data_IF_757696850377
#
_entry.id   IF_757696850377
#
_cell.length_a   1.000
_cell.length_b   1.000
_cell.length_c   1.000
_cell.angle_alpha   90.00
_cell.angle_beta   90.00
_cell.angle_gamma   90.00
#
_symmetry.space_group_name_H-M   'P 1'
#
loop_
_entity.id
_entity.type
_entity.pdbx_description
1 polymer ?
#
# COMPACT_ATOMS: atom_id res chain seq x y z
N UNK A 1 -12.17 -19.70 -21.23
CA UNK A 1 -12.45 -19.28 -19.77
C UNK A 1 -12.73 -20.79 -19.55
N UNK A 2 -12.17 -21.11 -18.24
CA UNK A 2 -12.85 -22.34 -17.37
C UNK A 2 -14.00 -22.23 -16.57
N UNK A 3 -14.84 -23.72 -16.43
CA UNK A 3 -16.23 -23.29 -15.98
C UNK A 3 -16.02 -22.53 -14.37
N UNK A 4 -14.85 -22.81 -13.65
CA UNK A 4 -15.15 -22.25 -12.27
C UNK A 4 -14.73 -20.32 -12.43
N UNK A 5 -13.96 -19.89 -13.93
CA UNK A 5 -13.91 -18.42 -13.70
C UNK A 5 -15.34 -17.66 -14.35
N UNK A 6 -16.28 -18.87 -15.12
CA UNK A 6 -17.57 -18.57 -15.45
C UNK A 6 -18.42 -18.58 -14.37
N UNK A 7 -18.17 -19.25 -13.31
CA UNK A 7 -19.25 -19.13 -11.91
C UNK A 7 -18.79 -17.92 -10.74
N UNK A 8 -17.29 -17.60 -11.09
CA UNK A 8 -17.03 -16.56 -9.78
C UNK A 8 -17.11 -15.72 -10.93
N UNK A 9 -17.08 -14.84 -12.35
CA UNK A 9 -17.85 -14.20 -12.85
C UNK A 9 -18.71 -13.87 -13.01
N UNK A 10 -20.21 -14.65 -12.40
CA UNK A 10 -21.34 -14.91 -12.50
C UNK A 10 -21.74 -14.17 -11.13
N UNK A 11 -21.20 -14.89 -10.14
CA UNK A 11 -21.08 -14.59 -8.71
C UNK A 11 -20.87 -13.35 -8.35
N UNK A 12 -19.76 -12.63 -9.16
CA UNK A 12 -19.26 -11.31 -8.90
C UNK A 12 -20.35 -9.85 -9.41
N UNK A 13 -20.79 -10.81 -10.69
CA UNK A 13 -21.60 -9.62 -11.01
C UNK A 13 -23.04 -9.59 -10.16
N UNK A 14 -23.20 -10.49 -9.59
CA UNK A 14 -24.68 -10.54 -9.14
C UNK A 14 -24.20 -9.68 -7.48
N UNK A 15 -22.90 -9.96 -6.73
CA UNK A 15 -22.60 -9.13 -5.55
C UNK A 15 -22.33 -8.01 -5.93
N UNK A 16 -22.08 -7.42 -6.82
CA UNK A 16 -22.11 -5.97 -7.72
C UNK A 16 -23.47 -5.59 -7.81
N UNK A 17 -24.31 -6.27 -8.11
CA UNK A 17 -25.48 -5.78 -8.26
C UNK A 17 -26.13 -5.28 -6.77
N UNK A 18 -26.42 -6.37 -6.19
CA UNK A 18 -26.80 -6.40 -4.83
C UNK A 18 -25.93 -4.89 -4.04
N UNK A 19 -25.34 -5.00 -3.83
CA UNK A 19 -24.21 -3.75 -3.30
C UNK A 19 -24.70 -2.48 -3.95
N UNK A 20 -24.76 -2.46 -5.03
CA UNK A 20 -25.12 -1.52 -6.09
C UNK A 20 -26.97 -1.02 -5.23
N UNK A 21 -27.91 -1.45 -4.99
CA UNK A 21 -29.06 -1.18 -4.01
C UNK A 21 -28.89 -1.01 -2.56
N UNK A 22 -27.33 -1.00 -2.14
CA UNK A 22 -27.50 -0.67 -0.57
C UNK A 22 -27.15 -2.66 0.36
N UNK A 23 -27.52 -3.41 -0.46
CA UNK A 23 -27.43 -4.68 0.16
C UNK A 23 -26.43 -5.27 0.19
N UNK A 24 -25.69 -5.80 1.35
CA UNK A 24 -23.71 -6.30 1.68
C UNK A 24 -22.87 -5.53 1.37
N UNK A 25 -23.17 -4.23 1.03
CA UNK A 25 -22.20 -2.96 1.40
C UNK A 25 -21.81 -3.19 3.26
N UNK A 26 -20.64 -2.81 3.40
CA UNK A 26 -19.99 -2.96 4.69
C UNK A 26 -20.79 -2.05 5.48
N UNK A 27 -20.69 -2.70 7.10
CA UNK A 27 -21.51 -2.03 7.96
C UNK A 27 -20.29 -1.99 9.12
N UNK A 28 -19.94 -1.20 8.78
CA UNK A 28 -18.23 -0.76 10.22
C UNK A 28 -19.12 -1.09 11.41
N UNK A 29 -18.77 -1.91 12.87
CA UNK A 29 -19.09 -1.97 13.89
C UNK A 29 -18.11 -1.12 14.85
N UNK A 30 -18.73 -0.90 15.77
CA UNK A 30 -17.16 -0.45 16.94
C UNK A 30 -16.31 -1.48 17.21
N UNK A 31 -14.87 -0.82 17.03
CA UNK A 31 -14.10 -1.78 17.32
C UNK A 31 -14.10 -2.04 19.28
N UNK A 32 -13.61 -3.42 18.66
CA UNK A 32 -13.50 -4.27 20.08
C UNK A 32 -12.29 -4.72 20.33
N UNK A 33 -11.61 -4.74 19.62
CA UNK A 33 -9.58 -5.19 19.36
C UNK A 33 -8.58 -4.20 20.43
N UNK A 34 -7.35 -4.60 20.10
CA UNK A 34 -6.84 -3.84 20.19
C UNK A 34 -5.45 -3.87 19.20
N UNK A 35 -4.87 -2.70 18.52
CA UNK A 35 -4.05 -2.62 17.59
C UNK A 35 -2.63 -3.31 17.65
N UNK A 36 -2.28 -4.13 16.56
CA UNK A 36 -1.01 -5.09 16.65
C UNK A 36 -0.12 -4.27 16.63
N UNK A 37 1.04 -5.44 16.40
CA UNK A 37 2.68 -4.29 17.33
C UNK A 37 3.10 -3.67 15.61
N UNK A 38 3.89 -2.66 15.55
CA UNK A 38 4.44 -1.96 14.60
C UNK A 38 5.84 -2.95 14.05
N UNK A 39 6.00 -2.97 12.59
CA UNK A 39 6.91 -3.78 11.94
C UNK A 39 8.23 -3.81 12.61
N UNK A 40 8.95 -2.82 13.54
CA UNK A 40 9.54 -2.34 14.23
C UNK A 40 9.85 -2.68 15.37
N UNK A 41 10.66 -2.98 16.35
CA UNK A 41 10.48 -2.94 17.92
C UNK A 41 10.73 -1.83 18.57
N UNK A 42 11.40 -0.62 17.51
CA UNK A 42 11.34 0.55 17.63
C UNK A 42 11.72 1.10 16.63
N UNK A 43 11.16 2.50 16.33
CA UNK A 43 11.30 3.31 15.00
C UNK A 43 12.83 3.91 15.34
N UNK A 44 13.35 4.30 14.17
CA UNK A 44 14.57 4.94 14.46
C UNK A 44 14.46 6.33 14.17
N UNK A 45 14.84 7.13 15.37
CA UNK A 45 15.55 8.70 15.17
C UNK A 45 16.83 9.10 14.73
N UNK A 46 17.36 8.63 14.21
CA UNK A 46 18.79 8.68 13.80
C UNK A 46 18.97 9.08 12.88
N UNK A 47 17.84 9.05 11.64
CA UNK A 47 18.40 9.74 10.47
C UNK A 47 18.12 10.90 9.94
N UNK A 48 18.29 11.50 8.81
CA UNK A 48 18.89 12.90 8.92
C UNK A 48 17.26 13.92 8.35
N UNK A 49 17.02 14.21 9.99
CA UNK A 49 15.84 14.86 10.12
C UNK A 49 15.71 15.96 8.97
N UNK A 50 16.21 17.07 8.51
CA UNK A 50 16.17 18.02 7.72
C UNK A 50 15.74 17.41 6.03
N UNK A 51 16.23 16.14 5.56
CA UNK A 51 15.63 15.74 4.13
C UNK A 51 14.26 15.18 4.64
N UNK A 52 13.83 14.84 5.64
CA UNK A 52 12.56 14.39 6.17
C UNK A 52 11.77 15.16 5.83
N UNK A 53 11.99 16.41 6.59
CA UNK A 53 11.31 17.58 6.73
C UNK A 53 11.31 18.30 5.23
N UNK A 54 12.00 18.92 5.10
CA UNK A 54 12.41 19.05 3.15
C UNK A 54 11.18 18.50 2.02
N UNK A 55 10.78 16.79 2.53
CA UNK A 55 10.13 16.44 1.61
C UNK A 55 8.83 16.54 2.03
N UNK A 56 8.76 16.92 3.38
CA UNK A 56 7.10 16.77 3.70
C UNK A 56 6.59 18.28 3.94
N UNK A 57 7.70 19.59 4.21
CA UNK A 57 7.24 20.86 3.80
C UNK A 57 6.67 20.81 2.24
N UNK A 58 7.32 20.73 1.29
CA UNK A 58 6.86 20.43 -0.26
C UNK A 58 5.31 19.50 -0.68
N UNK A 59 4.92 18.80 0.55
CA UNK A 59 3.54 18.27 0.57
C UNK A 59 2.64 19.11 1.01
N UNK A 60 3.28 20.38 2.17
CA UNK A 60 2.44 20.91 2.74
C UNK A 60 2.35 22.03 2.18
N UNK A 61 3.05 22.38 1.42
CA UNK A 61 3.00 23.49 -0.04
C UNK A 61 1.80 23.02 -0.80
N UNK A 62 1.45 21.68 -0.87
CA UNK A 62 0.95 21.47 -1.91
C UNK A 62 1.48 21.22 -3.65
N UNK A 63 2.72 20.57 -3.16
CA UNK A 63 3.64 20.05 -4.20
C UNK A 63 3.81 19.10 -4.50
N UNK A 64 3.11 17.96 -5.12
CA UNK A 64 3.79 16.63 -5.59
C UNK A 64 4.26 15.96 -6.62
N UNK A 65 4.78 14.54 -6.53
CA UNK A 65 5.30 13.96 -7.19
C UNK A 65 4.61 12.79 -7.57
N UNK A 66 4.22 12.94 -8.79
CA UNK A 66 3.37 12.17 -9.70
C UNK A 66 3.52 11.50 -10.72
N UNK A 67 4.27 10.27 -11.03
CA UNK A 67 5.11 9.74 -12.14
C UNK A 67 6.11 11.10 -12.68
N UNK A 68 5.88 10.82 -14.35
CA UNK A 68 6.83 12.21 -14.95
C UNK A 68 6.39 13.43 -14.11
N UNK A 69 5.55 14.04 -13.65
CA UNK A 69 5.15 15.19 -13.13
C UNK A 69 6.01 15.49 -12.11
N UNK A 70 6.58 16.15 -12.09
CA UNK A 70 7.44 16.41 -10.62
C UNK A 70 7.21 18.38 -10.20
N UNK A 71 6.88 17.91 -8.88
CA UNK A 71 6.80 19.15 -8.38
C UNK A 71 5.50 20.30 -8.69
N UNK A 72 4.53 19.07 -8.85
CA UNK A 72 2.92 19.53 -9.39
C UNK A 72 1.92 20.21 -8.29
N UNK A 73 1.55 21.41 -8.81
CA UNK A 73 1.07 22.21 -7.38
C UNK A 73 -0.69 21.85 -7.38
N UNK A 74 -0.92 20.48 -6.89
CA UNK A 74 -2.13 19.92 -6.50
C UNK A 74 -2.91 20.58 -5.27
N UNK A 75 -2.54 21.48 -4.36
CA UNK A 75 -2.82 22.21 -3.44
C UNK A 75 -2.77 21.13 -2.10
N UNK A 76 -3.16 21.85 -0.79
CA UNK A 76 -3.08 20.69 0.03
C UNK A 76 -4.61 21.37 0.88
N UNK A 77 -5.63 20.53 0.55
CA UNK A 77 -5.53 19.16 0.37
C UNK A 77 -5.28 19.17 -1.17
N UNK A 78 -5.37 18.59 -2.10
CA UNK A 78 -5.77 18.04 -3.32
C UNK A 78 -7.04 17.69 -3.74
N UNK A 79 -7.54 17.73 -5.05
CA UNK A 79 -8.99 17.65 -5.24
C UNK A 79 -8.37 15.82 -6.02
N UNK A 80 -9.22 14.96 -4.99
CA UNK A 80 -9.51 13.36 -5.07
C UNK A 80 -9.33 12.70 -6.07
N UNK A 81 -10.55 12.92 -6.78
CA UNK A 81 -11.49 12.98 -8.02
C UNK A 81 -10.56 13.36 -9.34
N UNK A 82 -9.76 14.37 -9.33
CA UNK A 82 -9.20 14.97 -10.47
C UNK A 82 -7.86 14.19 -11.04
N UNK A 83 -7.75 13.95 -12.02
CA UNK A 83 -6.46 13.27 -12.91
C UNK A 83 -5.34 14.49 -12.63
N UNK A 84 -4.24 14.55 -12.20
CA UNK A 84 -3.30 15.66 -11.70
C UNK A 84 -2.84 15.85 -13.31
N UNK A 85 -2.76 15.23 -14.16
CA UNK A 85 -2.61 15.28 -15.29
C UNK A 85 -3.37 15.98 -16.44
N UNK A 86 -4.39 15.75 -16.65
CA UNK A 86 -5.63 16.16 -17.12
C UNK A 86 -6.28 17.49 -16.82
N UNK A 87 -6.33 17.20 -15.14
CA UNK A 87 -7.61 17.77 -14.49
C UNK A 87 -9.08 17.31 -14.85
N UNK A 88 -9.22 16.22 -15.42
CA UNK A 88 -10.72 15.58 -15.69
C UNK A 88 -11.14 15.38 -14.43
N UNK A 89 -12.35 15.66 -13.71
CA UNK A 89 -12.92 15.44 -12.49
C UNK A 89 -13.77 14.06 -12.35
N UNK A 90 -13.66 12.64 -11.92
CA UNK A 90 -14.10 11.56 -12.04
C UNK A 90 -15.46 11.76 -11.43
N UNK A 91 -16.59 10.90 -11.89
CA UNK A 91 -17.58 10.94 -11.28
C UNK A 91 -17.73 10.58 -10.25
N UNK A 92 -18.86 10.54 -9.42
CA UNK A 92 -18.81 10.06 -7.95
C UNK A 92 -20.40 8.72 -7.63
N UNK A 93 -20.16 8.44 -9.20
CA UNK A 93 -20.58 6.81 -9.46
C UNK A 93 -20.80 5.75 -8.47
N UNK A 94 -21.56 4.70 -8.58
CA UNK A 94 -21.19 3.60 -7.76
C UNK A 94 -19.77 2.98 -8.66
N UNK A 95 -18.96 2.75 -7.60
CA UNK A 95 -17.27 2.68 -8.08
C UNK A 95 -17.26 1.38 -8.95
N UNK A 96 -18.21 -0.11 -8.97
CA UNK A 96 -18.28 -1.06 -9.36
C UNK A 96 -18.69 -0.85 -10.88
N UNK A 97 -19.78 0.08 -11.31
CA UNK A 97 -20.25 0.66 -12.39
C UNK A 97 -19.11 1.38 -13.18
N UNK A 98 -17.94 2.07 -12.63
CA UNK A 98 -17.64 3.31 -13.16
C UNK A 98 -16.49 2.31 -14.25
N UNK A 99 -16.79 2.70 -15.39
CA UNK A 99 -15.25 2.21 -16.86
C UNK A 99 -14.16 3.21 -16.12
N UNK A 100 -13.47 3.15 -15.64
CA UNK A 100 -12.29 3.67 -14.87
C UNK A 100 -10.93 3.32 -16.23
N UNK A 101 -11.41 2.66 -17.16
CA UNK A 101 -10.71 2.76 -18.32
C UNK A 101 -11.18 3.34 -19.17
N UNK A 102 -11.61 4.39 -19.34
CA UNK A 102 -12.28 5.54 -20.37
C UNK A 102 -11.99 6.92 -19.97
N UNK A 103 -10.35 7.65 -21.08
CA UNK A 103 -10.10 8.59 -20.24
C UNK A 103 -10.93 9.73 -20.70
N UNK A 104 -12.14 9.41 -21.17
CA UNK A 104 -13.01 10.55 -21.44
C UNK A 104 -13.84 10.93 -20.03
N UNK A 105 -14.15 10.07 -19.00
CA UNK A 105 -14.98 9.84 -17.99
C UNK A 105 -13.67 10.18 -16.76
N UNK A 106 -12.76 9.82 -16.60
CA UNK A 106 -11.40 9.77 -15.94
C UNK A 106 -10.51 10.60 -15.76
N UNK A 107 -9.96 10.50 -17.17
CA UNK A 107 -8.71 11.00 -17.23
C UNK A 107 -7.76 9.86 -17.14
N UNK A 108 -6.45 9.94 -16.99
CA UNK A 108 -5.36 8.95 -16.84
C UNK A 108 -5.90 8.77 -15.62
N UNK A 109 -6.13 7.40 -15.08
CA UNK A 109 -6.62 7.27 -13.88
C UNK A 109 -5.42 6.52 -13.44
N UNK A 110 -4.17 6.36 -13.83
CA UNK A 110 -2.86 5.86 -12.86
C UNK A 110 -2.56 6.87 -12.27
N UNK A 111 -2.60 8.54 -12.95
CA UNK A 111 -1.74 9.50 -12.65
C UNK A 111 -3.20 9.87 -10.92
N UNK A 112 -4.13 9.55 -11.65
CA UNK A 112 -5.51 10.06 -10.26
C UNK A 112 -4.93 9.17 -9.28
N UNK A 113 -4.88 7.23 -9.38
CA UNK A 113 -4.90 6.67 -7.95
C UNK A 113 -3.79 6.78 -7.78
N UNK A 114 -2.65 7.13 -8.10
CA UNK A 114 -0.92 7.83 -7.34
C UNK A 114 -1.24 8.56 -6.49
N UNK A 115 -1.75 9.53 -6.40
CA UNK A 115 -2.18 10.57 -5.31
C UNK A 115 -2.67 10.23 -4.30
N UNK A 116 -3.75 8.92 -4.30
CA UNK A 116 -4.97 8.52 -4.18
C UNK A 116 -4.05 7.24 -3.46
N UNK A 117 -3.43 6.62 -3.56
CA UNK A 117 -2.60 5.74 -2.88
C UNK A 117 -1.73 6.07 -1.14
N UNK A 118 -1.69 7.28 -1.26
CA UNK A 118 -0.74 8.14 0.14
C UNK A 118 0.03 7.59 0.20
N UNK A 119 0.93 7.65 -0.14
CA UNK A 119 2.33 7.75 -0.21
C UNK A 119 3.02 8.87 0.65
N UNK A 120 2.28 10.13 0.29
CA UNK A 120 2.40 11.51 1.02
C UNK A 120 2.14 11.68 2.73
N UNK A 121 1.45 10.69 3.25
CA UNK A 121 0.95 10.07 5.03
C UNK A 121 2.17 9.95 5.44
N UNK A 122 2.80 8.75 4.40
CA UNK A 122 3.85 7.83 5.11
C UNK A 122 5.25 9.38 5.33
N UNK A 123 5.11 9.81 4.55
CA UNK A 123 6.39 10.79 3.83
C UNK A 123 6.44 11.83 5.55
N UNK A 124 4.50 12.47 5.40
CA UNK A 124 4.67 13.57 6.72
C UNK A 124 4.94 12.91 7.87
N UNK A 125 4.56 11.32 8.37
CA UNK A 125 4.55 10.77 9.40
C UNK A 125 5.92 10.49 9.63
N UNK A 126 6.99 10.21 8.54
CA UNK A 126 8.17 9.59 9.08
C UNK A 126 8.90 11.49 9.62
N UNK A 127 7.89 12.62 8.92
CA UNK A 127 9.20 13.52 9.72
C UNK A 127 8.50 14.20 10.44
N UNK A 128 7.32 13.71 10.85
CA UNK A 128 7.03 13.93 12.55
C UNK A 128 7.44 12.79 13.30
N UNK A 129 7.47 12.22 12.75
CA UNK A 129 8.36 11.27 14.13
C UNK A 129 9.91 11.53 14.38
N UNK A 130 10.16 12.16 13.22
CA UNK A 130 11.79 12.72 13.40
C UNK A 130 12.24 13.97 13.73
N UNK A 131 11.08 14.63 13.97
CA UNK A 131 10.96 15.99 14.03
C UNK A 131 10.45 16.66 15.39
N UNK A 132 9.12 15.76 15.65
CA UNK A 132 8.49 16.28 16.46
C UNK A 132 7.47 17.72 16.34
N UNK A 133 7.49 18.16 15.05
CA UNK A 133 6.70 18.94 14.38
C UNK A 133 5.52 18.93 14.50
N UNK A 134 4.16 19.15 15.09
CA UNK A 134 2.92 18.86 14.73
C UNK A 134 2.30 19.49 13.35
N UNK A 135 3.29 20.13 12.61
CA UNK A 135 2.56 20.71 11.32
C UNK A 135 2.23 19.25 10.76
N UNK A 136 3.06 18.52 11.07
CA UNK A 136 3.17 17.44 9.60
C UNK A 136 2.38 16.27 10.34
N UNK A 137 1.63 15.70 11.23
CA UNK A 137 0.84 15.22 11.86
C UNK A 137 -0.50 16.02 11.74
N UNK A 138 -0.35 17.09 11.85
CA UNK A 138 -1.78 17.74 11.10
C UNK A 138 -2.05 17.72 9.85
N UNK A 139 -0.98 17.80 8.76
CA UNK A 139 -1.01 17.74 7.44
C UNK A 139 -1.83 16.46 7.57
N UNK A 140 -1.00 15.29 7.86
CA UNK A 140 -1.42 13.68 8.01
C UNK A 140 -3.16 13.91 7.99
N UNK A 141 -3.85 13.94 9.42
CA UNK A 141 -5.08 14.54 8.95
C UNK A 141 -5.83 15.31 8.21
N UNK A 142 -5.65 16.31 8.19
CA UNK A 142 -5.73 17.35 6.59
C UNK A 142 -6.23 16.70 5.24
N UNK A 143 -5.30 15.40 5.42
CA UNK A 143 -5.40 15.11 3.86
C UNK A 143 -6.11 13.80 3.99
N UNK A 144 -6.62 13.01 5.17
CA UNK A 144 -7.54 12.23 5.80
C UNK A 144 -8.72 12.24 5.46
N UNK A 145 -8.76 13.88 6.48
CA UNK A 145 -10.36 14.56 6.46
C UNK A 145 -10.95 14.62 4.93
N UNK A 146 -10.53 15.09 4.45
CA UNK A 146 -10.29 15.85 2.90
C UNK A 146 -10.70 14.53 2.03
N UNK A 147 -9.61 13.32 2.35
CA UNK A 147 -10.63 12.19 1.31
C UNK A 147 -11.49 11.45 1.85
N UNK A 148 -11.48 11.39 3.01
CA UNK A 148 -12.91 10.85 3.34
C UNK A 148 -14.33 11.69 3.16
N UNK A 149 -14.12 12.99 3.07
CA UNK A 149 -15.11 13.82 2.26
C UNK A 149 -15.61 13.54 0.66
N UNK A 150 -14.30 13.40 0.20
CA UNK A 150 -14.49 13.72 -1.48
C UNK A 150 -14.73 12.45 -1.92
N UNK A 151 -14.27 11.16 -1.20
CA UNK A 151 -14.48 10.00 -1.64
C UNK A 151 -15.20 8.83 -0.96
N UNK A 152 -16.21 9.07 -0.69
CA UNK A 152 -17.10 8.16 0.23
C UNK A 152 -17.69 6.66 -0.41
N UNK A 153 -17.71 6.31 0.37
CA UNK A 153 -17.55 4.70 0.22
C UNK A 153 -19.21 4.38 -0.14
N UNK A 154 -19.53 3.68 -1.72
CA UNK A 154 -18.46 2.91 -2.04
C UNK A 154 -18.35 3.72 -3.54
N UNK A 155 -18.61 5.32 -3.51
CA UNK A 155 -18.66 5.98 -5.22
C UNK A 155 -17.14 6.39 -5.25
N UNK A 156 -17.30 6.27 -6.66
CA UNK A 156 -16.29 6.90 -7.56
C UNK A 156 -15.12 5.99 -8.05
N UNK A 157 -13.83 6.92 -8.43
CA UNK A 157 -13.06 6.53 -9.41
C UNK A 157 -12.25 5.56 -8.14
N UNK A 158 -12.01 5.83 -6.68
CA UNK A 158 -11.27 5.64 -5.42
C UNK A 158 -11.79 4.10 -4.86
N UNK A 159 -12.55 3.54 -5.45
CA UNK A 159 -13.33 2.25 -5.03
C UNK A 159 -13.97 1.07 -6.24
N UNK A 160 -13.01 1.60 -7.15
CA UNK A 160 -13.32 0.86 -8.36
C UNK A 160 -12.06 -0.69 -8.20
N UNK A 161 -11.28 -0.55 -7.82
CA UNK A 161 -10.17 -1.49 -7.29
C UNK A 161 -9.89 -2.00 -6.15
N UNK A 162 -9.37 -3.05 -5.66
CA UNK A 162 -9.41 -3.34 -4.40
C UNK A 162 -7.79 -3.85 -4.47
N UNK A 163 -6.95 -3.74 -5.67
CA UNK A 163 -5.60 -2.85 -5.39
C UNK A 163 -4.76 -1.92 -4.33
N UNK A 164 -5.84 -0.69 -5.09
CA UNK A 164 -5.85 0.61 -4.57
C UNK A 164 -5.73 1.01 -3.26
N UNK A 165 -7.42 -0.10 -3.03
CA UNK A 165 -7.63 -0.41 -1.35
C UNK A 165 -6.61 -0.93 -0.61
N UNK A 166 -5.94 -1.77 -1.32
CA UNK A 166 -4.71 -2.47 -0.22
C UNK A 166 -3.37 -1.57 -0.19
N UNK A 167 -3.14 -0.82 -1.20
CA UNK A 167 -1.97 -0.16 -1.46
C UNK A 167 -2.13 0.59 0.22
N UNK A 168 -3.41 1.31 -0.14
CA UNK A 168 -3.92 2.48 0.60
C UNK A 168 -3.71 2.10 2.00
N UNK A 169 -4.02 0.93 2.35
CA UNK A 169 -4.12 0.61 3.78
C UNK A 169 -2.43 0.24 4.25
N UNK A 170 -2.00 -0.37 3.36
CA UNK A 170 -0.47 -0.79 3.75
C UNK A 170 0.13 0.76 4.37
N UNK A 171 0.14 1.76 3.22
CA UNK A 171 0.89 3.31 3.66
C UNK A 171 -0.46 3.72 5.15
N UNK A 172 -1.55 3.08 5.38
CA UNK A 172 -1.94 4.43 6.17
C UNK A 172 -1.23 3.11 7.69
N UNK A 173 -1.30 1.98 7.69
CA UNK A 173 -0.74 1.43 8.85
C UNK A 173 0.46 1.61 8.89
N UNK A 174 1.65 1.99 8.04
CA UNK A 174 2.73 2.64 8.46
C UNK A 174 2.98 3.85 9.08
N UNK A 175 1.52 4.90 8.57
CA UNK A 175 1.39 6.15 9.09
C UNK A 175 1.30 6.57 10.27
N UNK A 176 -0.09 5.51 10.72
CA UNK A 176 -0.32 5.01 11.90
C UNK A 176 0.45 4.96 12.68
N UNK A 177 1.13 3.58 13.17
CA UNK A 177 2.44 3.16 13.81
C UNK A 177 3.39 4.74 13.75
N UNK A 178 3.90 5.77 12.76
CA UNK A 178 4.28 6.63 12.94
C UNK A 178 4.20 7.77 13.45
N UNK A 179 2.58 7.78 13.67
CA UNK A 179 2.06 8.79 14.26
C UNK A 179 1.77 8.47 15.66
N UNK A 180 2.12 7.43 16.27
CA UNK A 180 1.74 7.14 17.63
C UNK A 180 1.35 5.81 18.18
N UNK A 181 -0.10 5.74 17.08
CA UNK A 181 -1.00 4.39 16.88
C UNK A 181 -1.85 5.39 18.13
N UNK A 182 -2.55 4.08 18.73
CA UNK A 182 -3.61 4.53 19.53
C UNK A 182 -3.38 5.82 20.62
N UNK A 183 -1.92 6.29 20.68
CA UNK A 183 -1.74 6.86 21.60
C UNK A 183 -1.26 8.46 21.06
N UNK A 184 -1.83 8.52 19.98
CA UNK A 184 -1.25 9.53 18.83
C UNK A 184 -2.14 10.56 19.61
N UNK A 185 -1.94 12.08 19.60
CA UNK A 185 -2.18 13.57 19.91
C UNK A 185 -2.96 13.41 19.44
N UNK A 186 -3.50 13.00 18.07
CA UNK A 186 -4.76 13.62 16.64
C UNK A 186 -6.00 13.14 17.54
N UNK A 187 -5.83 11.83 18.38
CA UNK A 187 -7.26 11.54 18.69
C UNK A 187 -7.62 12.20 19.73
N UNK A 188 -6.99 12.89 20.67
CA UNK A 188 -7.24 13.30 21.72
C UNK A 188 -8.40 14.31 21.91
N UNK A 189 -9.38 14.26 22.96
CA UNK A 189 -10.22 15.41 22.59
C UNK A 189 -11.76 14.55 22.05
N UNK A 190 -12.45 15.21 21.71
CA UNK A 190 -14.21 14.96 21.23
C UNK A 190 -13.54 14.86 19.50
N UNK A 191 -12.89 15.95 18.76
CA UNK A 191 -12.54 15.89 17.47
C UNK A 191 -11.83 15.44 17.08
N UNK A 192 -10.75 14.55 18.17
CA UNK A 192 -9.84 13.46 18.02
C UNK A 192 -10.54 12.27 17.98
N UNK A 193 -11.03 12.31 18.33
CA UNK A 193 -11.61 10.52 18.70
C UNK A 193 -12.60 10.40 17.28
N UNK A 194 -13.65 11.86 17.15
CA UNK A 194 -14.51 11.72 15.79
C UNK A 194 -13.50 11.51 14.61
N UNK A 195 -12.52 12.01 14.43
CA UNK A 195 -11.67 11.72 13.46
C UNK A 195 -11.09 10.48 13.54
N UNK A 196 -10.76 9.78 14.75
CA UNK A 196 -10.45 8.17 14.57
C UNK A 196 -11.47 7.61 14.22
N UNK A 197 -12.49 7.72 14.80
CA UNK A 197 -13.81 6.63 14.41
C UNK A 197 -13.73 6.65 12.56
N UNK A 198 -13.75 8.16 11.96
CA UNK A 198 -14.13 7.72 10.47
C UNK A 198 -12.78 7.61 9.82
N UNK A 199 -11.60 7.27 10.35
CA UNK A 199 -10.41 6.78 9.81
C UNK A 199 -10.64 5.10 9.86
N UNK A 200 -11.11 4.51 11.38
CA UNK A 200 -11.45 3.43 11.47
C UNK A 200 -12.63 2.75 10.51
N UNK A 201 -13.72 3.84 10.70
CA UNK A 201 -14.33 3.50 9.98
C UNK A 201 -14.18 3.23 8.38
N UNK A 202 -13.12 4.01 7.82
CA UNK A 202 -12.80 3.86 6.02
C UNK A 202 -11.68 2.50 6.16
N UNK A 203 -10.96 1.94 7.23
CA UNK A 203 -10.40 1.25 7.40
C UNK A 203 -11.21 -0.03 7.28
N UNK A 204 -12.01 -0.57 8.08
CA UNK A 204 -13.22 -1.48 8.09
C UNK A 204 -13.79 -1.84 6.38
N UNK A 205 -13.92 -0.31 5.85
CA UNK A 205 -14.49 -0.40 4.55
C UNK A 205 -13.50 -1.01 3.30
N UNK A 206 -12.57 -0.15 3.59
CA UNK A 206 -11.25 -1.08 2.74
C UNK A 206 -11.20 -2.64 2.99
N UNK A 207 -11.09 -2.83 4.03
CA UNK A 207 -10.92 -4.31 4.49
C UNK A 207 -11.89 -5.31 3.97
N UNK A 208 -13.23 -4.85 4.19
CA UNK A 208 -14.62 -5.38 3.61
C UNK A 208 -14.93 -5.56 2.13
N UNK A 209 -14.58 -4.43 1.42
CA UNK A 209 -14.13 -4.04 0.23
C UNK A 209 -13.28 -5.76 -0.78
N UNK A 210 -11.89 -5.42 0.16
CA UNK A 210 -11.03 -6.06 -0.37
C UNK A 210 -11.44 -7.78 -0.30
N UNK A 211 -12.21 -8.22 0.70
CA UNK A 211 -12.37 -9.62 1.10
C UNK A 211 -13.27 -9.72 -0.25
N UNK A 212 -14.42 -9.30 -0.21
CA UNK A 212 -15.51 -9.40 -1.06
C UNK A 212 -14.70 -9.19 -2.79
N UNK A 213 -13.71 -8.87 -3.44
CA UNK A 213 -13.25 -8.29 -4.60
C UNK A 213 -12.07 -8.89 -5.26
N UNK A 214 -11.56 -10.11 -4.44
CA UNK A 214 -10.32 -10.22 -4.88
C UNK A 214 -10.37 -10.50 -6.50
N UNK A 215 -9.30 -10.24 -7.46
CA UNK A 215 -8.76 -10.13 -8.38
C UNK A 215 -8.75 -11.47 -9.11
N UNK A 216 -9.24 -12.62 -8.53
CA UNK A 216 -8.63 -14.07 -9.11
C UNK A 216 -8.91 -13.85 -10.33
N UNK A 217 -8.75 -14.36 -11.59
CA UNK A 217 -8.65 -14.99 -13.19
C UNK A 217 -8.57 -13.58 -13.84
N UNK A 218 -7.53 -13.22 -12.80
CA UNK A 218 -7.51 -11.75 -13.87
C UNK A 218 -6.12 -12.02 -14.72
N UNK A 219 -5.91 -11.35 -15.58
CA UNK A 219 -4.72 -11.49 -15.99
C UNK A 219 -3.21 -10.69 -15.39
N UNK A 220 -3.66 -9.85 -14.35
CA UNK A 220 -2.44 -9.99 -13.55
C UNK A 220 -1.82 -10.59 -12.15
N UNK A 221 -1.40 -11.17 -12.09
CA UNK A 221 -1.07 -11.77 -11.18
C UNK A 221 -0.49 -11.29 -9.81
N UNK A 222 0.26 -9.92 -9.85
CA UNK A 222 0.73 -8.99 -8.79
C UNK A 222 -0.46 -8.51 -8.38
N UNK A 223 -1.84 -8.04 -8.79
CA UNK A 223 -2.86 -7.17 -7.82
C UNK A 223 -3.36 -8.18 -7.27
N UNK A 224 -3.64 -9.83 -7.00
CA UNK A 224 -4.53 -10.91 -6.09
C UNK A 224 -2.67 -10.36 -4.97
N UNK A 225 -2.08 -10.51 -5.34
CA UNK A 225 -0.55 -10.22 -3.76
C UNK A 225 -0.68 -9.53 -3.58
N UNK A 226 -0.95 -8.01 -4.44
CA UNK A 226 -1.18 -7.02 -3.41
C UNK A 226 -2.26 -6.80 -2.60
N UNK A 227 -3.04 -7.16 -3.49
CA UNK A 227 -4.54 -7.09 -2.48
C UNK A 227 -4.78 -8.01 -1.02
N UNK A 228 -3.94 -9.40 -1.66
CA UNK A 228 -3.74 -10.38 0.02
C UNK A 228 -2.42 -9.53 1.03
N UNK A 229 -1.44 -8.79 0.57
CA UNK A 229 -0.52 -7.87 1.36
C UNK A 229 -1.30 -6.78 2.16
N UNK A 230 -2.22 -5.80 1.17
CA UNK A 230 -3.02 -5.34 2.12
C UNK A 230 -3.85 -5.51 3.37
N UNK A 231 -4.92 -6.69 2.70
CA UNK A 231 -5.53 -6.97 3.83
C UNK A 231 -5.43 -7.72 4.87
N UNK A 232 -3.88 -8.14 4.80
CA UNK A 232 -3.30 -9.28 5.79
C UNK A 232 -2.23 -8.06 6.61
N UNK A 233 -2.04 -7.10 5.92
CA UNK A 233 -1.41 -5.83 6.79
C UNK A 233 -2.55 -5.25 7.63
N UNK A 234 -3.81 -4.71 7.45
CA UNK A 234 -5.00 -3.91 7.93
C UNK A 234 -5.35 -4.85 8.84
N UNK A 235 -5.41 -6.64 8.92
CA UNK A 235 -6.11 -7.17 9.57
C UNK A 235 -5.15 -7.44 11.15
N UNK A 236 -3.76 -7.24 10.18
CA UNK A 236 -2.78 -7.55 11.77
C UNK A 236 -2.71 -6.21 12.55
N UNK A 237 -2.81 -4.67 11.62
CA UNK A 237 -2.66 -3.89 12.28
C UNK A 237 -3.65 -3.11 13.08
N UNK A 238 -5.19 -3.38 12.32
CA UNK A 238 -6.24 -3.34 13.24
C UNK A 238 -7.07 -4.68 13.35
N UNK A 239 -6.85 -5.56 14.07
CA UNK A 239 -7.49 -6.55 14.66
C UNK A 239 -9.13 -5.97 15.35
N UNK A 240 -9.58 -5.30 15.14
CA UNK A 240 -10.66 -4.79 16.13
C UNK A 240 -11.87 -4.88 15.67
N UNK A 241 -12.56 -5.53 15.15
CA UNK A 241 -13.63 -6.56 14.07
C UNK A 241 -13.95 -7.72 14.63
N UNK A 242 -14.81 -9.06 14.30
CA UNK A 242 -15.37 -9.81 14.47
C UNK A 242 -14.43 -10.70 13.03
N UNK A 243 -14.72 -10.04 11.76
CA UNK A 243 -14.31 -10.12 10.89
C UNK A 243 -12.67 -10.43 10.37
N UNK A 244 -11.74 -9.83 11.40
CA UNK A 244 -10.45 -9.05 11.25
C UNK A 244 -9.71 -10.53 11.36
N UNK A 245 -9.81 -11.43 12.01
CA UNK A 245 -8.81 -13.40 12.07
C UNK A 245 -9.63 -14.02 10.80
N UNK A 246 -10.78 -13.71 10.17
CA UNK A 246 -11.05 -14.49 9.06
C UNK A 246 -10.42 -13.58 7.74
N UNK A 247 -10.56 -12.55 7.79
CA UNK A 247 -9.91 -11.56 6.57
C UNK A 247 -8.24 -12.11 6.85
N UNK A 248 -7.56 -11.72 7.95
CA UNK A 248 -5.80 -12.06 8.33
C UNK A 248 -5.94 -13.71 8.00
N UNK A 249 -6.14 -14.33 8.55
CA UNK A 249 -6.03 -15.94 8.16
C UNK A 249 -6.66 -16.20 6.05
N UNK A 250 -7.03 -15.34 5.90
CA UNK A 250 -7.51 -15.75 4.18
C UNK A 250 -6.59 -15.11 3.62
N UNK A 251 -6.09 -14.01 3.88
CA UNK A 251 -4.89 -12.69 3.58
C UNK A 251 -3.85 -13.53 3.24
N UNK A 252 -3.79 -14.27 4.58
CA UNK A 252 -1.88 -14.99 4.67
C UNK A 252 -2.39 -16.15 4.08
N UNK A 253 -3.10 -17.15 3.51
CA UNK A 253 -3.04 -18.15 2.80
C UNK A 253 -3.22 -17.64 1.32
N UNK A 254 -3.64 -16.69 0.85
CA UNK A 254 -3.02 -16.06 -0.45
C UNK A 254 -2.12 -15.98 -0.27
N UNK A 255 -1.32 -15.27 0.34
CA UNK A 255 0.03 -14.46 0.45
C UNK A 255 1.12 -15.90 0.27
N UNK A 256 0.39 -16.88 1.19
CA UNK A 256 1.55 -18.23 1.43
C UNK A 256 1.38 -18.69 -0.12
N UNK A 257 0.55 -19.18 -0.60
CA UNK A 257 0.22 -19.60 -1.52
C UNK A 257 0.60 -18.95 -3.01
N UNK A 258 0.39 -17.44 -3.40
CA UNK A 258 0.59 -16.91 -4.77
C UNK A 258 2.12 -16.50 -4.55
N UNK A 259 3.06 -16.44 -3.32
CA UNK A 259 5.02 -15.96 -3.21
C UNK A 259 5.42 -17.31 -4.26
N UNK A 260 4.63 -18.43 -3.47
CA UNK A 260 5.15 -19.89 -4.09
C UNK A 260 4.48 -19.90 -5.67
N UNK A 261 3.39 -19.50 -6.17
CA UNK A 261 2.82 -19.81 -8.05
C UNK A 261 2.94 -19.05 -8.35
N UNK A 262 3.68 -17.63 -8.04
CA UNK A 262 4.15 -16.15 -8.67
C UNK A 262 5.55 -16.09 -9.27
N UNK A 263 5.99 -17.05 -8.31
CA UNK A 263 7.88 -17.01 -8.48
C UNK A 263 8.70 -18.51 -8.80
N UNK A 264 9.28 -18.57 -10.00
CA UNK A 264 10.21 -19.43 -10.03
C UNK A 264 10.65 -19.55 -8.96
N UNK A 265 11.45 -21.21 -8.87
CA UNK A 265 12.20 -21.40 -7.50
C UNK A 265 13.86 -20.72 -7.50
N UNK A 266 14.11 -20.34 -8.74
CA UNK A 266 15.28 -19.72 -8.89
C UNK A 266 15.51 -18.32 -8.19
N UNK A 267 14.01 -18.10 -8.12
CA UNK A 267 13.28 -16.61 -7.79
C UNK A 267 13.02 -15.28 -8.62
N UNK A 268 13.16 -16.01 -9.72
CA UNK A 268 12.27 -15.34 -11.14
C UNK A 268 10.95 -14.80 -10.92
N UNK A 269 10.17 -13.87 -10.36
CA UNK A 269 8.95 -13.77 -10.45
C UNK A 269 8.63 -13.52 -12.27
N UNK A 270 7.40 -14.81 -12.18
CA UNK A 270 6.50 -15.20 -13.96
C UNK A 270 6.15 -14.31 -14.43
N UNK A 271 5.85 -12.99 -14.15
CA UNK A 271 6.00 -12.00 -14.89
C UNK A 271 6.68 -11.42 -15.66
N UNK A 272 8.04 -11.79 -15.12
CA UNK A 272 9.19 -11.40 -15.78
C UNK A 272 9.43 -9.73 -16.29
N UNK A 273 8.88 -8.89 -15.76
CA UNK A 273 8.82 -7.80 -15.53
C UNK A 273 10.12 -6.95 -14.46
N UNK A 274 10.84 -6.57 -14.29
CA UNK A 274 12.04 -6.46 -13.42
C UNK A 274 11.38 -5.54 -12.58
N UNK A 275 10.40 -4.20 -12.79
CA UNK A 275 9.85 -3.33 -12.14
C UNK A 275 8.46 -4.58 -10.88
N UNK A 276 7.95 -5.34 -11.15
CA UNK A 276 6.92 -6.02 -11.04
C UNK A 276 7.79 -7.07 -9.80
N UNK A 277 9.14 -7.48 -10.41
CA UNK A 277 9.65 -8.40 -9.48
C UNK A 277 10.13 -7.77 -8.04
N UNK A 278 10.57 -6.67 -8.48
CA UNK A 278 10.44 -6.02 -6.85
C UNK A 278 9.48 -5.30 -6.00
N UNK A 279 8.29 -5.16 -6.61
CA UNK A 279 7.49 -4.99 -6.59
C UNK A 279 6.29 -6.09 -5.38
N UNK A 280 6.77 -7.10 -5.66
CA UNK A 280 6.60 -8.73 -5.43
C UNK A 280 7.51 -8.75 -4.30
N UNK A 281 8.63 -8.68 -4.15
CA UNK A 281 9.54 -9.13 -3.33
C UNK A 281 8.94 -7.91 -1.99
N UNK A 282 8.74 -6.50 -2.54
CA UNK A 282 8.33 -5.66 -1.67
C UNK A 282 7.30 -6.12 -0.42
N UNK A 283 5.88 -6.23 -1.53
CA UNK A 283 5.11 -6.94 -0.56
C UNK A 283 5.41 -8.05 -0.10
N UNK A 284 6.15 -8.88 -0.31
CA UNK A 284 6.60 -10.10 0.90
C UNK A 284 7.61 -9.81 2.26
N UNK A 285 8.51 -9.17 1.65
CA UNK A 285 9.20 -8.38 2.92
C UNK A 285 8.63 -7.95 3.42
N UNK A 286 7.48 -7.02 3.40
CA UNK A 286 6.80 -5.97 4.16
C UNK A 286 5.81 -7.10 5.08
N UNK A 287 4.86 -7.71 4.18
CA UNK A 287 4.10 -8.85 4.54
C UNK A 287 4.89 -9.60 5.87
N UNK A 288 6.08 -10.15 5.81
CA UNK A 288 6.72 -11.07 6.61
C UNK A 288 7.32 -10.36 7.87
N UNK A 289 7.67 -8.75 7.37
CA UNK A 289 8.30 -8.35 8.90
C UNK A 289 6.82 -8.18 9.54
N UNK A 290 5.80 -7.89 9.41
CA UNK A 290 4.89 -7.34 10.42
C UNK A 290 4.01 -8.47 10.89
N UNK A 291 4.10 -9.79 10.09
CA UNK A 291 3.57 -11.11 10.47
C UNK A 291 4.60 -11.80 11.72
N UNK A 292 6.09 -10.82 11.87
CA UNK A 292 7.19 -11.44 11.91
C UNK A 292 6.80 -10.89 13.42
N UNK A 293 6.60 -9.34 14.21
CA UNK A 293 6.45 -8.74 15.14
C UNK A 293 5.55 -8.87 15.59
N UNK A 294 4.33 -9.09 14.99
CA UNK A 294 2.71 -9.95 15.70
C UNK A 294 2.82 -11.52 15.67
N UNK A 295 3.91 -12.45 15.92
CA UNK A 295 3.78 -13.35 16.16
C UNK A 295 2.66 -14.68 15.26
N UNK A 296 2.81 -14.01 13.93
CA UNK A 296 2.17 -14.76 13.26
C UNK A 296 2.74 -14.94 11.94
N UNK A 297 4.48 -15.10 12.16
CA UNK A 297 5.28 -15.38 11.03
C UNK A 297 5.08 -16.59 9.75
N UNK A 298 5.16 -16.03 8.60
CA UNK A 298 5.24 -17.40 7.44
C UNK A 298 6.38 -18.25 7.99
N UNK A 299 6.34 -19.35 6.90
CA UNK A 299 6.59 -20.45 6.71
C UNK A 299 8.34 -20.43 6.56
N UNK A 300 8.97 -21.26 6.11
CA UNK A 300 10.64 -21.25 5.99
C UNK A 300 10.56 -21.12 4.11
N UNK A 301 9.55 -21.76 3.80
CA UNK A 301 8.51 -21.36 2.30
C UNK A 301 8.98 -20.62 1.69
N UNK A 302 8.10 -19.57 2.33
CA UNK A 302 7.99 -18.28 1.97
C UNK A 302 9.40 -17.71 2.29
N UNK A 303 9.47 -17.31 3.16
CA UNK A 303 11.00 -16.79 3.64
C UNK A 303 12.11 -17.07 2.64
N UNK A 304 12.46 -18.22 2.15
CA UNK A 304 13.36 -18.81 1.44
C UNK A 304 12.90 -18.26 0.14
N UNK A 305 11.71 -18.35 -0.47
CA UNK A 305 11.12 -17.52 -2.04
C UNK A 305 12.28 -16.17 -2.05
N UNK A 306 11.60 -15.36 -0.89
CA UNK A 306 12.37 -14.09 -0.73
C UNK A 306 13.88 -13.79 -1.30
N UNK A 307 14.39 -14.78 0.05
CA UNK A 307 15.87 -14.70 -0.49
C UNK A 307 15.97 -15.20 -1.62
N UNK A 308 15.22 -16.06 -1.89
CA UNK A 308 15.83 -16.23 -3.89
C UNK A 308 15.69 -15.13 -4.48
N UNK A 309 14.65 -14.65 -4.84
CA UNK A 309 14.22 -12.91 -5.34
C UNK A 309 15.51 -12.21 -5.05
N UNK A 310 16.05 -12.06 -3.92
CA UNK A 310 16.98 -10.54 -3.56
C UNK A 310 18.38 -11.84 -4.66
N UNK A 311 18.19 -13.03 -4.47
CA UNK A 311 19.44 -12.96 -5.38
C UNK A 311 19.69 -13.07 -6.63
N UNK A 312 18.46 -13.29 -7.63
CA UNK A 312 17.83 -13.25 -8.67
C UNK A 312 18.34 -11.80 -8.97
N UNK A 313 17.85 -10.82 -8.10
CA UNK A 313 18.37 -9.51 -8.31
C UNK A 313 19.41 -9.16 -8.49
N UNK A 314 20.39 -9.27 -7.22
CA UNK A 314 21.73 -9.16 -7.12
C UNK A 314 22.64 -9.53 -8.23
N UNK A 315 21.86 -10.96 -9.10
CA UNK A 315 22.44 -11.58 -9.88
C UNK A 315 22.65 -11.18 -11.65
N UNK A 316 21.54 -10.05 -11.54
CA UNK A 316 21.04 -9.38 -12.86
C UNK A 316 21.49 -7.60 -12.67
N UNK A 317 21.69 -7.45 -11.78
CA UNK A 317 22.27 -5.81 -11.36
C UNK A 317 23.83 -5.75 -11.58
N UNK A 318 24.27 -4.81 -12.34
CA UNK A 318 25.28 -4.68 -12.49
C UNK A 318 26.45 -4.15 -11.60
N UNK A 319 28.09 -3.55 -11.70
CA UNK A 319 28.53 -2.79 -10.71
C UNK A 319 28.02 -1.73 -10.20
N UNK A 320 27.35 -0.47 -11.25
CA UNK A 320 27.01 0.33 -10.71
C UNK A 320 25.23 0.80 -10.05
N UNK A 321 24.66 -0.25 -9.59
CA UNK A 321 23.28 -0.48 -8.83
C UNK A 321 22.59 -0.44 -10.06
N UNK A 322 22.42 -0.64 -11.80
CA UNK A 322 21.83 -0.82 -12.54
C UNK A 322 21.20 -1.74 -12.86
N UNK A 323 19.82 -2.15 -13.03
CA UNK A 323 19.21 -3.59 -13.60
C UNK A 323 18.20 -3.78 -15.02
N UNK A 324 18.67 -4.63 -15.95
CA UNK A 324 18.05 -4.40 -16.90
C UNK A 324 16.27 -4.34 -16.72
N UNK A 325 16.00 -3.34 -17.90
CA UNK A 325 14.21 -2.69 -17.88
C UNK A 325 14.06 -3.85 -18.62
N UNK A 326 13.44 -4.96 -18.10
CA UNK A 326 12.65 -5.85 -18.67
C UNK A 326 11.22 -5.92 -18.55
N UNK A 327 10.55 -6.09 -19.17
CA UNK A 327 9.00 -5.52 -19.47
C UNK A 327 8.35 -4.33 -18.76
N UNK A 328 7.04 -4.45 -18.38
CA UNK A 328 6.41 -3.43 -17.88
C UNK A 328 6.96 -2.64 -16.67
N UNK A 329 6.48 -1.38 -16.44
CA UNK A 329 6.46 -1.17 -15.23
C UNK A 329 5.72 0.12 -14.95
N UNK A 330 5.01 0.06 -13.71
CA UNK A 330 3.86 0.87 -13.48
C UNK A 330 4.07 1.21 -11.73
N UNK A 331 4.83 2.62 -11.54
CA UNK A 331 5.27 2.92 -10.17
C UNK A 331 3.83 2.34 -9.17
N UNK A 332 4.15 2.11 -8.27
CA UNK A 332 3.47 1.60 -6.95
C UNK A 332 3.79 1.19 -5.76
N UNK A 333 4.50 2.12 -5.21
CA UNK A 333 5.63 2.16 -4.26
C UNK A 333 5.07 1.63 -3.10
N UNK A 334 5.63 0.65 -2.21
CA UNK A 334 4.75 -0.37 -0.70
C UNK A 334 5.67 0.08 0.34
N UNK A 335 6.72 0.76 0.46
CA UNK A 335 5.80 2.21 1.38
C UNK A 335 6.80 2.82 1.15
N UNK A 336 7.18 4.35 1.08
CA UNK A 336 8.12 5.55 0.64
C UNK A 336 9.08 5.62 1.68
N UNK A 337 10.16 4.70 2.60
CA UNK A 337 10.77 5.03 3.33
C UNK A 337 11.88 5.83 3.03
N UNK A 338 12.44 5.96 2.01
CA UNK A 338 13.65 7.30 1.95
C UNK A 338 12.79 8.05 1.21
N UNK A 339 13.14 9.47 1.11
CA UNK A 339 12.81 10.64 0.63
C UNK A 339 13.62 10.62 -0.54
N UNK A 340 12.99 10.60 -1.81
CA UNK A 340 13.90 10.63 -3.12
C UNK A 340 13.35 10.06 -3.84
N UNK A 341 14.46 9.76 -5.13
CA UNK A 341 13.94 9.11 -6.27
C UNK A 341 14.13 7.52 -6.30
N UNK A 342 13.25 6.66 -7.24
CA UNK A 342 13.18 5.30 -7.01
C UNK A 342 14.26 4.71 -7.92
N UNK A 343 15.57 5.16 -8.07
CA UNK A 343 16.33 4.37 -8.86
C UNK A 343 17.20 3.26 -7.96
N UNK A 344 17.24 4.01 -6.60
CA UNK A 344 17.70 3.33 -5.83
C UNK A 344 17.03 2.12 -5.72
N UNK A 345 15.97 2.06 -5.40
CA UNK A 345 14.59 1.07 -4.94
C UNK A 345 15.40 -0.32 -4.93
N UNK A 346 16.10 -1.01 -6.18
CA UNK A 346 16.82 -2.15 -5.82
C UNK A 346 17.61 -2.84 -4.74
N UNK A 347 18.51 -1.31 -4.77
CA UNK A 347 19.79 -1.50 -3.45
C UNK A 347 19.36 -1.33 -2.19
N UNK A 348 18.51 -1.07 -2.18
CA UNK A 348 17.52 -0.66 -0.52
C UNK A 348 17.16 -1.98 0.14
N UNK A 349 16.53 -2.39 -1.36
CA UNK A 349 16.18 -3.78 -1.28
C UNK A 349 16.98 -5.02 -0.85
N UNK A 350 18.28 -4.86 -1.63
CA UNK A 350 19.29 -5.75 -1.31
C UNK A 350 19.83 -5.53 -0.18
N UNK A 351 20.01 -3.98 0.56
CA UNK A 351 20.40 -3.88 1.71
C UNK A 351 19.78 -4.71 2.70
N UNK A 352 18.47 -4.25 2.57
CA UNK A 352 17.82 -5.04 3.45
C UNK A 352 18.04 -6.60 3.89
N UNK A 353 17.93 -7.42 2.78
CA UNK A 353 18.31 -8.06 2.70
C UNK A 353 19.41 -8.65 3.02
N UNK A 354 20.35 -8.31 2.61
CA UNK A 354 22.07 -8.38 3.22
C UNK A 354 21.37 -8.28 5.09
N UNK A 355 21.00 -7.52 5.30
CA UNK A 355 20.33 -7.51 7.10
C UNK A 355 19.63 -8.30 7.59
N UNK A 356 18.78 -8.88 7.04
CA UNK A 356 17.49 -10.06 7.25
C UNK A 356 18.49 -11.17 6.95
N UNK A 357 19.18 -11.95 5.74
CA UNK A 357 19.41 -12.69 5.85
C UNK A 357 20.96 -13.53 6.23
N UNK A 358 21.78 -12.49 6.28
CA UNK A 358 23.27 -12.68 6.68
C UNK A 358 23.81 -12.68 5.50
N UNK A 359 23.66 -11.86 4.45
CA UNK A 359 24.22 -12.35 2.76
C UNK A 359 25.08 -11.38 2.63
N UNK A 360 26.25 -11.75 2.78
CA UNK A 360 27.33 -10.79 2.23
C UNK A 360 27.66 -9.95 0.92
N UNK A 361 27.26 -10.96 -0.23
CA UNK A 361 26.75 -10.80 -1.49
C UNK A 361 25.91 -9.84 -1.55
N UNK A 362 24.95 -10.09 -1.40
CA UNK A 362 23.41 -9.00 -1.55
C UNK A 362 24.30 -7.06 -0.88
N UNK A 363 25.13 -7.58 0.48
CA UNK A 363 25.64 -6.23 0.93
C UNK A 363 26.32 -5.73 0.08
N UNK A 364 27.46 -6.43 -1.02
CA UNK A 364 28.48 -5.84 -1.80
C UNK A 364 27.81 -5.62 -2.88
N UNK A 365 26.10 -5.91 -3.75
CA UNK A 365 25.44 -5.27 -4.45
C UNK A 365 24.63 -4.27 -3.85
N UNK A 366 24.12 -3.66 -2.90
CA UNK A 366 23.68 -3.27 -2.53
C UNK A 366 24.68 -1.64 -2.03
N UNK A 367 26.25 -1.86 -1.96
CA UNK A 367 26.97 -0.85 -1.82
C UNK A 367 26.87 -0.15 -0.53
N UNK A 368 25.85 0.04 -0.28
CA UNK A 368 25.83 1.49 1.12
C UNK A 368 24.28 0.70 1.13
N UNK A 369 23.89 1.55 2.79
CA UNK A 369 22.94 0.95 3.45
C UNK A 369 21.81 2.32 3.62
N UNK A 370 20.75 2.63 3.41
CA UNK A 370 19.70 3.98 3.43
C UNK A 370 18.82 3.71 4.26
N UNK A 371 18.07 4.32 4.57
CA UNK A 371 16.83 4.30 5.54
C UNK A 371 16.15 3.33 5.55
N UNK A 372 15.59 2.44 4.62
CA UNK A 372 15.43 1.32 4.36
C UNK A 372 15.43 0.16 5.30
#
# INVERSE_FOLDING_TARGET
MSLPEVGFRLRRKIVNNVERIGVGRAKPREPVGCCGKPWLAHLPLGFDRQRYARAADRILEGCFDVFALRGAALGFPPRWNADPKTGIEAPLLFGKDLNYRDPEVVGDVKYLWEVNRHLELVTLAQAWHLTADERYAQGCKALLESWFEQCPYPRGVNWCASLEHAVRLVNWSFAWFLLGSEDSRLFAGEPGRAFRQRWLTCIYQHCHFIASHWSRYSSANNHLLGEATGLFVAAVTWPLWDESARWRDAARSELTREALAQTFSDGVNKEQATWYHHAVADMLLVSGLVARANSCDFDAEYWARLESMLGFLASVMDVEGNVPAFGDADEGVLVRFVPGRPAEVFRSLLATGAVLFGRPELRAKAARFDDK
#
